data_IF_042347556215
#
_entry.id   IF_042347556215
#
_cell.length_a   1.000
_cell.length_b   1.000
_cell.length_c   1.000
_cell.angle_alpha   90.00
_cell.angle_beta   90.00
_cell.angle_gamma   90.00
#
_symmetry.space_group_name_H-M   'P 1'
#
loop_
_entity.id
_entity.type
_entity.pdbx_description
1 polymer ?
#
# COMPACT_ATOMS: atom_id res chain seq x y z
N UNK A 1 0.10 22.73 -4.57
CA UNK A 1 -1.10 21.95 -3.29
C UNK A 1 -0.06 20.77 -3.21
N UNK A 2 0.07 20.39 -2.00
CA UNK A 2 0.67 18.86 -1.38
C UNK A 2 0.19 17.65 -1.38
N UNK A 3 1.45 17.00 -1.53
CA UNK A 3 0.73 15.15 -1.44
C UNK A 3 -0.86 15.17 -0.60
N UNK A 4 -0.86 15.21 0.54
CA UNK A 4 -1.58 15.41 1.46
C UNK A 4 -2.91 16.26 1.40
N UNK A 5 -2.65 17.17 0.63
CA UNK A 5 -4.20 18.21 -0.06
C UNK A 5 -4.73 17.58 -0.82
N UNK A 6 -4.15 16.73 -1.93
CA UNK A 6 -4.85 15.99 -3.37
C UNK A 6 -5.08 14.80 -2.76
N UNK A 7 -4.48 14.02 -1.97
CA UNK A 7 -5.20 12.78 -1.47
C UNK A 7 -6.59 13.08 -0.45
N UNK A 8 -6.30 14.61 0.04
CA UNK A 8 -7.91 14.58 0.87
C UNK A 8 -8.62 14.73 -0.34
N UNK A 9 -8.72 15.59 -1.44
CA UNK A 9 -9.39 15.67 -2.38
C UNK A 9 -9.84 14.62 -2.99
N UNK A 10 -8.98 13.80 -3.31
CA UNK A 10 -9.08 12.30 -4.28
C UNK A 10 -10.01 11.08 -2.93
N UNK A 11 -9.25 11.36 -1.67
CA UNK A 11 -11.01 11.02 -0.75
C UNK A 11 -12.22 11.54 -0.28
N UNK A 12 -12.08 12.93 -0.63
CA UNK A 12 -13.60 13.43 -0.99
C UNK A 12 -13.97 13.74 -1.61
N UNK A 13 -13.55 13.60 -2.96
CA UNK A 13 -14.41 13.47 -4.27
C UNK A 13 -15.37 12.01 -3.97
N UNK A 14 -16.86 12.38 -3.46
CA UNK A 14 -17.69 11.72 -4.37
C UNK A 14 -18.19 11.33 -5.37
N UNK A 15 -17.13 10.30 -6.26
CA UNK A 15 -17.65 9.84 -7.46
C UNK A 15 -18.98 9.85 -7.94
N UNK A 16 -19.61 9.60 -7.28
CA UNK A 16 -21.30 9.20 -7.53
C UNK A 16 -21.59 11.19 -8.04
N UNK A 17 -21.26 11.76 -7.07
CA UNK A 17 -21.91 13.45 -7.64
C UNK A 17 -20.77 13.93 -8.81
N UNK A 18 -19.92 13.78 -9.05
CA UNK A 18 -19.71 14.17 -10.00
C UNK A 18 -20.09 13.03 -11.57
N UNK A 19 -20.13 12.08 -11.43
CA UNK A 19 -20.74 11.31 -12.31
C UNK A 19 -22.33 11.90 -12.84
N UNK A 20 -23.20 12.59 -12.00
CA UNK A 20 -24.63 12.51 -12.11
C UNK A 20 -24.26 14.24 -12.65
N UNK A 21 -23.28 15.40 -12.95
CA UNK A 21 -23.56 16.06 -13.51
C UNK A 21 -22.83 16.37 -14.92
N UNK A 22 -22.43 15.39 -15.32
CA UNK A 22 -21.51 15.14 -16.85
C UNK A 22 -22.07 14.47 -17.69
N UNK A 23 -21.79 15.80 -18.81
CA UNK A 23 -22.54 15.09 -20.11
C UNK A 23 -21.99 14.17 -20.96
N UNK A 24 -20.50 13.80 -20.74
CA UNK A 24 -19.89 12.87 -21.12
C UNK A 24 -19.11 12.10 -20.18
N UNK A 25 -19.93 10.99 -19.34
CA UNK A 25 -19.72 10.48 -17.97
C UNK A 25 -18.28 9.41 -18.21
N UNK A 26 -18.64 9.08 -19.65
CA UNK A 26 -17.04 8.10 -19.95
C UNK A 26 -15.89 8.78 -20.29
N UNK A 27 -15.47 10.17 -20.83
CA UNK A 27 -14.30 11.12 -20.61
C UNK A 27 -13.72 11.38 -19.29
N UNK A 28 -15.02 11.83 -18.59
CA UNK A 28 -14.37 12.13 -17.07
C UNK A 28 -13.79 11.24 -16.75
N UNK A 29 -14.55 9.72 -16.47
CA UNK A 29 -13.98 8.85 -15.56
C UNK A 29 -12.25 8.39 -16.09
N UNK A 30 -12.36 8.62 -17.73
CA UNK A 30 -11.37 8.10 -18.24
C UNK A 30 -9.37 9.15 -17.67
N UNK A 31 -10.23 10.52 -17.70
CA UNK A 31 -9.39 11.53 -16.86
C UNK A 31 -8.65 11.78 -15.52
N UNK A 32 -10.40 11.00 -14.98
CA UNK A 32 -10.12 11.07 -13.31
C UNK A 32 -9.08 10.00 -13.18
N UNK A 33 -8.99 8.58 -13.59
CA UNK A 33 -8.15 8.04 -13.56
C UNK A 33 -6.52 7.93 -13.87
N UNK A 34 -6.73 8.41 -15.17
CA UNK A 34 -5.21 9.23 -15.13
C UNK A 34 -4.78 10.09 -14.28
N UNK A 35 -5.20 11.53 -13.39
CA UNK A 35 -5.35 11.96 -12.57
C UNK A 35 -4.65 10.76 -11.14
N UNK A 36 -5.70 10.04 -11.40
CA UNK A 36 -5.30 9.32 -9.81
C UNK A 36 -3.93 8.14 -9.77
N UNK A 37 -3.98 7.28 -10.78
CA UNK A 37 -2.72 6.61 -11.52
C UNK A 37 -1.22 7.88 -11.45
N UNK A 38 -1.31 9.28 -11.98
CA UNK A 38 -0.18 9.80 -11.93
C UNK A 38 -0.20 10.14 -10.32
N UNK A 39 -0.80 10.34 -9.67
CA UNK A 39 -1.01 10.65 -8.43
C UNK A 39 -0.44 9.39 -7.57
N UNK A 40 -0.98 8.17 -7.64
CA UNK A 40 0.07 6.79 -7.24
C UNK A 40 1.04 7.03 -7.76
N UNK A 41 2.21 6.97 -8.63
CA UNK A 41 2.92 7.18 -9.29
C UNK A 41 4.15 8.33 -8.37
N UNK A 42 3.43 9.43 -7.87
CA UNK A 42 3.84 10.45 -6.96
C UNK A 42 4.34 9.92 -5.49
N UNK A 43 2.99 9.50 -4.91
CA UNK A 43 2.54 9.02 -3.89
C UNK A 43 3.63 7.70 -3.43
N UNK A 44 3.47 6.84 -4.56
CA UNK A 44 4.51 6.30 -4.04
C UNK A 44 5.74 6.44 -3.79
N UNK A 45 6.56 7.12 -4.92
CA UNK A 45 7.57 8.07 -4.96
C UNK A 45 8.12 8.52 -3.58
N UNK A 46 6.95 9.46 -2.75
CA UNK A 46 6.95 10.33 -1.42
C UNK A 46 6.90 8.92 -0.55
N UNK A 47 6.21 7.71 -0.48
CA UNK A 47 5.91 6.63 0.44
C UNK A 47 7.31 6.20 0.66
N UNK A 48 8.32 6.19 -0.39
CA UNK A 48 9.44 5.38 -0.58
C UNK A 48 10.15 6.03 0.00
N UNK A 49 10.71 7.47 0.06
CA UNK A 49 11.12 8.84 0.63
C UNK A 49 11.08 8.55 1.96
N UNK A 50 10.04 8.53 2.38
CA UNK A 50 8.91 8.74 3.83
C UNK A 50 10.03 7.12 4.50
N UNK A 51 9.36 6.25 3.89
CA UNK A 51 10.28 4.74 4.15
C UNK A 51 11.41 4.68 4.84
N UNK A 52 12.21 5.57 3.67
CA UNK A 52 13.73 4.88 3.92
C UNK A 52 14.06 6.17 4.98
N UNK A 53 13.96 7.67 5.13
CA UNK A 53 13.99 8.32 6.12
C UNK A 53 13.65 7.50 7.64
N UNK A 54 12.25 6.59 7.83
CA UNK A 54 11.96 5.91 8.77
C UNK A 54 13.26 4.58 9.20
N UNK A 55 13.61 3.96 7.96
CA UNK A 55 14.38 2.88 7.85
C UNK A 55 16.02 3.59 8.54
N UNK A 56 16.32 4.71 8.07
CA UNK A 56 17.34 5.66 8.36
C UNK A 56 17.44 5.80 9.67
N UNK A 57 16.62 6.51 10.52
CA UNK A 57 16.53 7.00 11.87
C UNK A 57 16.25 5.80 12.76
N UNK A 58 15.87 4.51 12.62
CA UNK A 58 15.96 3.54 12.28
C UNK A 58 17.07 2.66 13.08
N UNK A 59 18.12 2.75 11.72
CA UNK A 59 19.56 2.32 11.77
C UNK A 59 20.37 3.17 12.94
N UNK A 60 20.33 4.84 12.94
CA UNK A 60 21.16 5.44 14.08
C UNK A 60 20.37 5.56 15.26
N UNK A 61 19.31 4.89 15.77
CA UNK A 61 18.68 4.53 17.10
C UNK A 61 19.42 3.18 17.40
N UNK A 62 19.76 2.20 16.65
CA UNK A 62 19.76 0.64 16.53
C UNK A 62 21.82 0.86 16.70
N UNK A 63 21.90 1.71 15.89
CA UNK A 63 23.41 1.68 16.38
C UNK A 63 23.80 2.70 17.87
N UNK A 64 22.93 3.81 18.06
CA UNK A 64 23.16 3.91 19.57
C UNK A 64 22.86 3.29 20.31
N UNK A 65 21.56 2.76 20.42
CA UNK A 65 21.50 1.29 21.85
C UNK A 65 22.67 0.39 21.67
N UNK A 66 23.70 0.12 20.52
CA UNK A 66 24.66 -1.09 20.51
C UNK A 66 26.02 -0.16 21.15
N UNK A 67 25.83 1.26 21.18
CA UNK A 67 27.29 1.97 21.46
C UNK A 67 26.53 1.96 23.31
N UNK A 68 25.30 2.14 23.45
CA UNK A 68 25.24 2.02 25.09
C UNK A 68 25.39 0.88 25.57
N UNK A 69 24.98 -0.63 24.98
CA UNK A 69 25.43 -2.33 25.76
C UNK A 69 26.72 -2.16 25.36
N UNK A 70 27.30 -1.71 24.53
CA UNK A 70 28.97 -1.95 24.54
C UNK A 70 29.59 -1.13 25.72
N UNK A 71 29.61 0.28 26.53
CA UNK A 71 29.59 1.17 26.85
C UNK A 71 29.79 -0.10 28.37
N UNK A 72 28.54 0.03 28.75
CA UNK A 72 27.83 -1.29 29.55
C UNK A 72 28.80 -2.29 29.82
N UNK A 73 28.55 -3.25 28.58
CA UNK A 73 29.98 -4.20 29.11
C UNK A 73 31.06 -3.69 29.10
N UNK A 74 31.98 -2.91 28.89
CA UNK A 74 33.32 -2.13 29.30
C UNK A 74 33.02 -1.40 30.97
N UNK A 75 32.15 -1.12 31.38
CA UNK A 75 31.92 -0.83 32.59
C UNK A 75 32.23 -2.16 33.71
N UNK A 76 31.25 -3.30 33.63
CA UNK A 76 31.40 -4.54 33.94
C UNK A 76 32.39 -5.17 33.70
N UNK A 77 33.59 -4.76 33.02
CA UNK A 77 34.79 -5.39 32.56
C UNK A 77 35.41 -4.51 33.25
N UNK A 78 35.56 -3.61 33.36
CA UNK A 78 36.20 -2.73 34.60
C UNK A 78 36.28 -2.59 36.22
N UNK A 79 34.96 -3.12 36.51
CA UNK A 79 34.81 -3.08 37.64
C UNK A 79 35.16 -4.78 38.01
N UNK A 80 34.73 -5.88 36.89
CA UNK A 80 35.39 -7.00 37.66
C UNK A 80 37.10 -6.89 37.86
N UNK A 81 37.69 -6.37 36.45
CA UNK A 81 39.43 -5.84 36.85
C UNK A 81 39.76 -5.18 38.14
N UNK A 82 38.68 -4.65 39.10
CA UNK A 82 39.27 -3.21 40.19
C UNK A 82 38.80 -2.32 39.94
N UNK A 83 39.14 -2.06 38.32
CA UNK A 83 39.23 -0.32 38.03
C UNK A 83 37.73 0.68 38.08
N UNK A 84 37.65 0.79 39.32
CA UNK A 84 36.59 1.90 39.36
C UNK A 84 36.44 2.95 38.58
N UNK A 85 37.76 3.99 38.58
CA UNK A 85 37.98 4.90 37.81
C UNK A 85 36.86 4.73 36.35
N UNK A 86 37.44 3.53 35.76
CA UNK A 86 37.57 3.05 34.45
C UNK A 86 36.22 3.08 34.05
N UNK A 87 35.35 2.28 35.31
CA UNK A 87 34.05 1.96 35.19
C UNK A 87 32.85 3.35 35.51
N UNK A 88 33.43 3.88 35.96
CA UNK A 88 32.41 5.53 36.28
C UNK A 88 32.79 5.62 34.73
N UNK A 89 33.97 6.27 34.30
CA UNK A 89 34.18 6.82 33.09
C UNK A 89 33.03 6.20 32.02
N UNK A 90 33.07 5.03 31.97
CA UNK A 90 31.84 4.40 30.92
C UNK A 90 31.09 4.51 30.65
N UNK A 91 30.38 4.48 32.25
CA UNK A 91 28.92 4.61 33.13
C UNK A 91 28.75 6.28 32.42
N UNK A 92 29.66 6.76 32.74
CA UNK A 92 29.40 8.55 32.48
C UNK A 92 29.05 8.61 30.75
N UNK A 93 29.97 7.59 30.34
CA UNK A 93 29.74 7.72 28.57
C UNK A 93 28.31 7.26 28.28
N UNK A 94 27.92 5.96 28.72
CA UNK A 94 26.58 5.38 28.77
C UNK A 94 25.76 6.58 28.71
N UNK A 95 26.06 7.20 29.62
CA UNK A 95 24.41 8.39 30.33
C UNK A 95 24.39 9.53 29.31
N UNK A 96 25.17 9.79 28.79
CA UNK A 96 25.23 10.61 27.56
C UNK A 96 24.82 10.31 26.66
N UNK A 97 25.07 9.19 26.00
CA UNK A 97 24.43 8.45 25.31
C UNK A 97 23.20 7.92 25.30
N UNK A 98 22.63 7.51 26.44
CA UNK A 98 21.31 7.49 26.50
C UNK A 98 20.27 8.79 27.00
N UNK A 99 20.96 9.93 26.60
CA UNK A 99 20.19 11.48 26.31
C UNK A 99 20.19 11.43 24.77
N UNK A 100 21.33 10.71 23.78
CA UNK A 100 20.94 11.17 22.70
C UNK A 100 20.21 9.93 22.51
N UNK A 101 20.17 8.91 22.99
CA UNK A 101 18.79 8.01 22.19
C UNK A 101 17.63 8.11 22.52
N UNK A 102 17.56 9.27 23.42
CA UNK A 102 16.31 9.82 23.84
C UNK A 102 15.57 10.54 22.34
N UNK A 103 16.62 11.07 22.04
CA UNK A 103 16.31 12.37 20.95
C UNK A 103 16.29 11.56 19.60
N UNK A 104 17.05 10.18 19.46
CA UNK A 104 16.55 9.51 18.32
C UNK A 104 15.67 8.90 18.46
N UNK A 105 14.99 8.19 19.02
CA UNK A 105 13.87 7.39 19.63
C UNK A 105 12.68 8.30 19.18
N UNK A 106 12.68 9.83 19.72
CA UNK A 106 11.48 10.39 19.11
C UNK A 106 11.84 10.79 17.87
N UNK A 107 12.95 11.29 17.05
CA UNK A 107 12.90 10.79 15.55
C UNK A 107 12.51 10.00 14.99
N UNK A 108 12.91 8.81 15.06
CA UNK A 108 12.38 7.37 14.71
C UNK A 108 10.97 7.79 15.01
N UNK A 109 10.04 7.67 15.84
CA UNK A 109 8.82 7.76 16.52
C UNK A 109 8.16 8.72 15.05
N UNK A 110 8.58 9.64 15.20
CA UNK A 110 7.97 11.05 14.29
C UNK A 110 7.87 10.22 12.73
N UNK A 111 9.74 9.48 11.99
CA UNK A 111 9.48 9.39 10.99
C UNK A 111 9.04 7.95 10.95
N UNK A 112 8.34 7.20 11.98
CA UNK A 112 7.89 5.79 11.70
C UNK A 112 6.06 6.25 11.32
N UNK A 113 5.40 7.55 12.33
CA UNK A 113 4.21 7.93 12.53
C UNK A 113 3.95 8.30 10.78
N UNK A 114 5.00 9.08 10.48
CA UNK A 114 4.97 9.68 8.74
C UNK A 114 4.83 8.55 7.94
N UNK A 115 5.86 7.24 7.92
CA UNK A 115 5.86 6.94 7.17
C UNK A 115 4.36 5.30 6.91
N UNK A 116 3.89 5.23 8.32
CA UNK A 116 3.12 4.49 8.29
C UNK A 116 1.41 5.06 7.76
N UNK A 117 1.26 6.34 8.01
CA UNK A 117 0.35 7.81 7.56
C UNK A 117 0.77 7.20 5.54
N UNK A 118 1.55 7.55 5.23
CA UNK A 118 2.15 7.61 3.73
C UNK A 118 2.05 6.02 3.10
N UNK A 119 1.92 5.00 3.78
CA UNK A 119 1.46 3.48 3.45
C UNK A 119 -0.30 3.14 3.83
N UNK A 120 -0.52 3.81 4.45
CA UNK A 120 -2.10 3.97 4.67
C UNK A 120 -2.75 4.55 3.47
N UNK A 121 -2.26 5.66 2.69
CA UNK A 121 -2.64 6.99 2.18
C UNK A 121 -1.79 5.94 0.42
N UNK A 122 -1.07 5.03 0.54
CA UNK A 122 -0.91 4.28 -0.88
C UNK A 122 -2.32 3.27 -0.81
N UNK A 123 -2.39 2.73 0.28
CA UNK A 123 -3.14 1.67 0.04
C UNK A 123 -4.91 1.80 -0.14
N UNK A 124 -5.54 3.08 -0.01
CA UNK A 124 -6.27 3.49 0.00
C UNK A 124 -6.49 4.26 -1.48
N UNK A 125 -5.11 4.43 -2.05
CA UNK A 125 -4.98 5.19 -3.60
C UNK A 125 -5.33 3.46 -4.13
N UNK A 126 -4.49 2.76 -4.27
CA UNK A 126 -4.94 1.94 -4.75
C UNK A 126 -6.13 0.87 -4.75
N UNK A 127 -6.57 0.54 -3.28
CA UNK A 127 -8.35 0.25 -3.61
C UNK A 127 -9.20 1.29 -4.58
N UNK A 128 -9.00 2.41 -4.00
CA UNK A 128 -9.90 3.75 -5.03
C UNK A 128 -9.78 3.27 -6.44
N UNK A 129 -8.80 3.19 -7.07
CA UNK A 129 -7.90 2.92 -8.37
C UNK A 129 -8.68 1.97 -8.84
N UNK A 130 -8.84 0.69 -7.66
CA UNK A 130 -9.44 -0.20 -8.51
C UNK A 130 -11.23 -0.70 -8.22
N UNK A 131 -11.50 0.12 -7.49
CA UNK A 131 -13.22 0.31 -7.10
C UNK A 131 -13.43 1.28 -9.05
N UNK A 132 -12.85 2.18 -9.16
CA UNK A 132 -12.75 3.28 -9.96
C UNK A 132 -12.56 2.42 -11.47
N UNK A 133 -11.80 1.06 -11.60
CA UNK A 133 -11.93 0.73 -12.66
C UNK A 133 -13.17 -0.19 -12.95
N UNK A 134 -13.42 -1.15 -11.76
CA UNK A 134 -14.76 -1.57 -11.74
C UNK A 134 -15.72 -0.77 -12.63
N UNK A 135 -15.63 0.43 -12.11
CA UNK A 135 -17.12 1.56 -12.41
C UNK A 135 -16.64 2.40 -13.71
N UNK A 136 -15.95 2.35 -13.95
CA UNK A 136 -15.28 2.62 -15.65
C UNK A 136 -15.86 1.66 -16.52
N UNK A 137 -15.74 0.10 -16.43
CA UNK A 137 -15.78 -0.81 -16.73
C UNK A 137 -17.39 -0.67 -17.23
N UNK A 138 -18.46 -0.72 -16.38
CA UNK A 138 -19.83 -1.02 -16.15
C UNK A 138 -20.11 0.91 -16.61
N UNK A 139 -20.26 2.26 -16.68
CA UNK A 139 -20.19 2.97 -17.27
C UNK A 139 -20.10 2.84 -19.14
N UNK A 140 -18.85 2.37 -19.37
CA UNK A 140 -18.67 2.30 -20.42
C UNK A 140 -19.82 1.08 -21.25
N UNK A 141 -19.52 0.25 -20.57
CA UNK A 141 -20.72 -1.26 -21.27
C UNK A 141 -22.23 -0.56 -21.17
N UNK A 142 -22.69 0.70 -20.15
CA UNK A 142 -24.17 1.26 -20.12
C UNK A 142 -24.17 2.40 -21.32
N UNK A 143 -23.10 2.82 -21.17
CA UNK A 143 -23.23 4.19 -22.51
C UNK A 143 -22.64 3.22 -23.56
N UNK A 144 -22.29 2.06 -23.92
CA UNK A 144 -22.52 1.51 -24.98
C UNK A 144 -24.24 0.78 -25.75
N UNK A 145 -24.82 0.57 -24.19
CA UNK A 145 -25.89 -0.18 -24.56
C UNK A 145 -26.81 0.93 -25.01
N UNK A 146 -26.88 2.41 -24.46
CA UNK A 146 -27.69 3.11 -24.54
C UNK A 146 -27.38 3.76 -25.99
N UNK A 147 -26.45 3.86 -26.04
CA UNK A 147 -25.83 4.45 -27.99
C UNK A 147 -26.24 3.24 -28.86
N UNK A 148 -26.82 2.00 -27.97
CA UNK A 148 -26.81 0.10 -29.11
C UNK A 148 -28.40 0.88 -29.41
N UNK A 149 -29.06 1.14 -28.21
CA UNK A 149 -30.75 1.04 -28.14
C UNK A 149 -31.04 2.88 -29.24
N UNK A 150 -30.55 3.57 -28.33
CA UNK A 150 -30.65 5.07 -29.40
C UNK A 150 -30.51 4.94 -30.88
N UNK A 151 -29.45 3.86 -31.23
CA UNK A 151 -29.09 3.83 -33.02
C UNK A 151 -30.54 2.52 -33.14
N UNK A 152 -30.90 1.75 -32.55
CA UNK A 152 -32.33 0.85 -32.78
C UNK A 152 -33.69 1.82 -33.24
N UNK A 153 -33.66 2.94 -31.74
CA UNK A 153 -34.71 3.68 -32.01
C UNK A 153 -34.87 4.40 -33.09
N UNK A 154 -33.49 4.90 -33.47
CA UNK A 154 -33.37 6.02 -34.90
C UNK A 154 -33.83 5.28 -36.24
N UNK A 155 -33.03 3.94 -36.29
CA UNK A 155 -33.23 2.96 -37.15
C UNK A 155 -34.75 2.68 -37.41
N UNK A 156 -35.17 2.22 -36.28
CA UNK A 156 -36.97 2.45 -36.05
C UNK A 156 -37.70 3.33 -36.78
N UNK A 157 -37.38 3.73 -36.52
CA UNK A 157 -38.08 5.65 -36.82
C UNK A 157 -37.49 5.65 -38.09
N UNK A 158 -36.31 5.16 -38.91
CA UNK A 158 -36.53 5.22 -40.59
C UNK A 158 -36.86 4.03 -40.96
N UNK A 159 -37.17 3.04 -40.47
CA UNK A 159 -38.07 1.64 -40.94
C UNK A 159 -39.42 1.72 -41.08
N UNK A 160 -40.00 2.88 -41.77
CA UNK A 160 -41.56 2.68 -41.97
C UNK A 160 -41.66 2.43 -43.36
N UNK A 161 -40.20 2.05 -44.07
CA UNK A 161 -40.39 1.05 -45.24
C UNK A 161 -38.96 -0.09 -45.32
N UNK A 162 -38.84 -0.92 -46.28
CA UNK A 162 -37.76 -1.96 -46.61
C UNK A 162 -37.67 -3.54 -45.71
N UNK A 163 -38.19 -3.96 -46.08
CA UNK A 163 -37.95 -5.61 -45.51
C UNK A 163 -36.56 -6.18 -45.70
N UNK A 164 -35.73 -5.46 -45.50
CA UNK A 164 -34.05 -5.66 -45.94
C UNK A 164 -33.11 -5.81 -44.64
N UNK A 165 -33.63 -4.81 -43.66
CA UNK A 165 -33.02 -4.59 -42.73
C UNK A 165 -32.89 -5.48 -41.68
N UNK A 166 -33.41 -6.95 -41.55
CA UNK A 166 -33.31 -7.66 -40.57
C UNK A 166 -32.19 -9.16 -40.72
N UNK A 167 -32.06 -9.22 -41.69
CA UNK A 167 -30.54 -10.12 -42.48
C UNK A 167 -29.57 -9.33 -42.07
N UNK A 168 -29.52 -7.97 -42.04
CA UNK A 168 -28.03 -7.18 -42.07
C UNK A 168 -28.45 -7.16 -40.04
N UNK A 169 -28.95 -7.26 -39.13
CA UNK A 169 -29.29 -7.26 -37.95
C UNK A 169 -29.02 -8.43 -37.56
N UNK A 170 -29.53 -9.43 -37.92
CA UNK A 170 -29.15 -10.98 -37.86
C UNK A 170 -27.25 -11.40 -37.65
N UNK A 171 -27.11 -10.55 -39.03
CA UNK A 171 -25.49 -10.59 -39.08
C UNK A 171 -24.38 -9.51 -37.66
N UNK A 172 -24.74 -8.56 -37.43
CA UNK A 172 -24.59 -8.07 -36.92
C UNK A 172 -24.54 -8.37 -35.12
N UNK A 173 -25.92 -8.53 -34.61
CA UNK A 173 -25.85 -9.38 -33.80
C UNK A 173 -25.23 -10.69 -33.72
N UNK A 174 -24.86 -11.59 -34.45
CA UNK A 174 -23.78 -12.63 -34.72
C UNK A 174 -22.65 -12.22 -34.03
N UNK A 175 -22.19 -11.01 -34.66
CA UNK A 175 -20.94 -10.61 -34.57
C UNK A 175 -20.79 -10.18 -33.30
N UNK A 176 -21.85 -9.62 -32.47
CA UNK A 176 -21.51 -8.95 -31.34
C UNK A 176 -21.39 -9.88 -30.70
N UNK A 177 -22.72 -10.83 -30.67
CA UNK A 177 -22.22 -12.03 -29.88
C UNK A 177 -20.93 -13.06 -29.50
N UNK A 178 -20.25 -13.09 -30.86
CA UNK A 178 -18.87 -13.87 -30.99
C UNK A 178 -18.14 -12.83 -30.53
N UNK A 179 -17.59 -11.53 -30.25
CA UNK A 179 -16.77 -10.61 -29.87
C UNK A 179 -17.45 -10.92 -27.72
N UNK A 180 -18.62 -11.25 -27.30
CA UNK A 180 -18.85 -10.83 -26.01
C UNK A 180 -18.38 -12.59 -25.71
N UNK A 181 -18.51 -13.07 -26.49
CA UNK A 181 -18.05 -14.61 -26.03
C UNK A 181 -16.58 -14.55 -26.56
N UNK A 182 -16.00 -14.06 -27.35
CA UNK A 182 -13.85 -13.89 -27.07
C UNK A 182 -13.90 -13.09 -26.23
N UNK A 183 -14.91 -11.81 -25.76
CA UNK A 183 -14.36 -11.13 -24.41
C UNK A 183 -14.28 -11.87 -23.18
N UNK A 184 -15.50 -12.78 -22.73
CA UNK A 184 -15.74 -13.97 -21.59
C UNK A 184 -14.85 -15.04 -21.50
N UNK A 185 -14.73 -15.87 -23.21
CA UNK A 185 -13.22 -16.46 -23.04
C UNK A 185 -11.79 -16.20 -22.45
N UNK A 186 -11.95 -14.77 -23.12
CA UNK A 186 -10.07 -14.09 -22.38
C UNK A 186 -10.38 -14.05 -20.95
N UNK A 187 -11.61 -13.15 -20.27
CA UNK A 187 -11.40 -13.51 -18.83
C UNK A 187 -11.49 -14.17 -18.03
N UNK A 188 -12.08 -15.46 -18.69
CA UNK A 188 -11.92 -16.98 -18.22
C UNK A 188 -10.34 -17.27 -17.99
N UNK A 189 -9.73 -17.15 -18.92
CA UNK A 189 -8.64 -17.44 -19.15
C UNK A 189 -7.04 -16.37 -18.46
N UNK A 190 -7.56 -15.06 -17.81
CA UNK A 190 -7.08 -14.89 -16.82
C UNK A 190 -7.28 -15.28 -15.73
N UNK A 191 -8.72 -15.43 -15.05
CA UNK A 191 -8.75 -15.79 -14.24
C UNK A 191 -8.99 -17.20 -13.87
N UNK A 192 -8.13 -17.54 -14.37
CA UNK A 192 -7.51 -19.44 -14.61
C UNK A 192 -5.93 -19.03 -13.97
N UNK A 193 -5.15 -18.20 -14.54
CA UNK A 193 -4.16 -17.73 -14.01
C UNK A 193 -3.71 -17.52 -13.01
N UNK A 194 -4.79 -17.34 -11.68
CA UNK A 194 -4.38 -16.95 -10.38
C UNK A 194 -4.71 -18.51 -9.44
N UNK A 195 -5.74 -19.21 -9.88
CA UNK A 195 -6.22 -20.07 -9.33
C UNK A 195 -4.65 -21.54 -9.08
N UNK A 196 -3.54 -21.52 -9.39
CA UNK A 196 -2.75 -22.03 -9.79
C UNK A 196 -1.42 -21.86 -8.57
N UNK A 197 -1.91 -21.42 -7.36
CA UNK A 197 -0.42 -21.59 -6.57
C UNK A 197 -1.72 -21.91 -5.02
N UNK A 198 -2.00 -23.00 -4.86
CA UNK A 198 -2.03 -23.23 -3.84
C UNK A 198 -1.57 -24.50 -3.09
N UNK A 199 -0.10 -24.82 -3.94
CA UNK A 199 0.67 -25.68 -3.40
C UNK A 199 1.86 -25.03 -3.14
N UNK A 200 1.68 -23.83 -2.64
CA UNK A 200 2.53 -23.11 -2.02
C UNK A 200 2.47 -22.78 -0.46
N UNK A 201 1.17 -22.96 -0.32
CA UNK A 201 0.56 -22.55 1.38
C UNK A 201 0.65 -23.66 1.98
N UNK A 202 1.49 -24.64 1.98
CA UNK A 202 1.75 -25.95 2.56
C UNK A 202 2.89 -25.84 3.12
N UNK A 203 4.08 -25.34 2.13
CA UNK A 203 5.29 -25.23 2.93
C UNK A 203 5.70 -24.26 4.02
N UNK A 204 4.85 -23.64 4.76
CA UNK A 204 5.12 -22.35 5.48
C UNK A 204 4.71 -22.74 7.02
N UNK A 205 4.06 -24.22 7.25
CA UNK A 205 4.02 -24.21 8.47
C UNK A 205 4.85 -24.93 9.44
N UNK A 206 5.97 -25.72 8.42
CA UNK A 206 7.01 -26.85 8.95
C UNK A 206 8.03 -26.08 9.54
N UNK A 207 8.09 -25.20 10.23
CA UNK A 207 8.83 -24.84 11.53
C UNK A 207 8.78 -23.88 12.85
N UNK A 208 7.98 -24.64 13.70
CA UNK A 208 8.06 -24.21 15.05
C UNK A 208 9.18 -24.99 16.10
N UNK A 209 9.82 -24.20 17.36
CA UNK A 209 9.66 -23.25 17.95
C UNK A 209 11.18 -22.39 18.79
N UNK A 210 11.28 -21.31 19.42
CA UNK A 210 12.25 -21.20 20.00
C UNK A 210 12.02 -20.02 20.30
N UNK A 211 11.86 -19.21 21.68
CA UNK A 211 11.77 -19.03 23.27
C UNK A 211 12.66 -17.98 23.84
N UNK A 212 12.28 -17.19 24.62
CA UNK A 212 12.77 -16.93 25.94
C UNK A 212 13.84 -15.80 25.98
N UNK A 213 13.89 -14.71 25.41
CA UNK A 213 14.24 -13.63 25.24
C UNK A 213 13.89 -12.09 25.94
N UNK A 214 13.13 -12.22 26.83
CA UNK A 214 12.74 -10.54 27.41
C UNK A 214 12.60 -10.19 29.30
N UNK A 215 12.51 -11.43 29.57
CA UNK A 215 12.30 -10.85 31.09
C UNK A 215 13.39 -11.25 32.11
N UNK A 216 14.27 -11.99 31.94
CA UNK A 216 15.17 -12.33 32.70
C UNK A 216 17.00 -11.94 32.83
N UNK A 217 16.72 -11.12 32.11
CA UNK A 217 18.11 -10.40 31.40
C UNK A 217 18.87 -9.45 32.52
N UNK A 218 17.94 -7.88 33.36
CA UNK A 218 17.80 -7.48 34.29
C UNK A 218 18.34 -7.66 35.40
N UNK A 219 17.13 -8.91 35.99
CA UNK A 219 17.59 -9.54 37.44
C UNK A 219 19.05 -10.12 37.96
N UNK A 220 18.83 -10.78 36.46
CA UNK A 220 20.21 -12.16 36.45
C UNK A 220 21.27 -11.29 36.77
N UNK A 221 21.60 -9.97 35.72
CA UNK A 221 23.22 -9.74 35.62
C UNK A 221 23.89 -8.86 37.14
N UNK A 222 22.38 -8.90 37.90
CA UNK A 222 23.11 -7.92 39.60
C UNK A 222 22.97 -9.31 40.20
N UNK A 223 22.43 -10.91 40.12
CA UNK A 223 22.44 -11.84 41.42
C UNK A 223 23.79 -12.82 40.86
N UNK A 224 24.36 -12.61 39.52
CA UNK A 224 25.27 -13.42 38.83
C UNK A 224 26.48 -12.86 39.21
N UNK A 225 26.63 -11.28 39.57
CA UNK A 225 28.30 -11.13 40.03
C UNK A 225 28.60 -10.74 41.46
N UNK A 226 27.80 -11.55 42.26
CA UNK A 226 27.69 -11.64 43.51
C UNK A 226 28.04 -10.43 44.28
N UNK A 227 27.54 -8.99 43.84
CA UNK A 227 28.49 -7.50 44.37
C UNK A 227 27.12 -7.03 45.66
N UNK A 228 27.23 -7.42 47.25
CA UNK A 228 27.20 -6.51 47.47
C UNK A 228 28.26 -5.82 47.82
#
# INVERSE_FOLDING_TARGET
MGILTRFKDIMSANINALLDKCEDPEKMIDQYMRNLESDLGKVKAETASVMAEETRAKRELDECTAQINKMQSYAEKALRAGNEADARSFLEKKQQLTTTQAALTQAYNVAADNAAKMRQMHDKLVKDISSLEARRAAIKATVKAAKAQERINKVGSSVVGASNSMEAFSRMEAKANKMLDEANAMAELNSSAEDSNIDNLAAKYDAEPSNSEVDDELAALKAQMGIQ
#
